data_IF_180530612308
#
_entry.id   IF_180530612308
#
_cell.length_a   1.000
_cell.length_b   1.000
_cell.length_c   1.000
_cell.angle_alpha   90.00
_cell.angle_beta   90.00
_cell.angle_gamma   90.00
#
_symmetry.space_group_name_H-M   'P 1'
#
loop_
_entity.id
_entity.type
_entity.pdbx_description
1 polymer ?
#
# COMPACT_ATOMS: atom_id res chain seq x y z
N UNK A 1 -21.86 15.45 4.48
CA UNK A 1 -21.24 16.11 4.86
C UNK A 1 -19.80 14.84 4.37
N UNK A 2 -18.71 15.06 3.03
CA UNK A 2 -17.49 13.97 2.63
C UNK A 2 -16.74 13.76 3.98
N UNK A 3 -16.59 12.93 4.78
CA UNK A 3 -15.35 12.57 5.62
C UNK A 3 -14.45 12.96 4.39
N UNK A 4 -13.30 13.76 4.87
CA UNK A 4 -12.17 13.78 3.71
C UNK A 4 -11.58 12.46 4.48
N UNK A 5 -10.74 11.71 4.08
CA UNK A 5 -10.39 10.71 4.41
C UNK A 5 -9.06 10.77 4.67
N UNK A 6 -8.38 11.37 5.99
CA UNK A 6 -7.20 11.43 5.99
C UNK A 6 -6.19 10.32 5.46
N UNK A 7 -5.37 11.35 4.56
CA UNK A 7 -4.57 10.41 3.86
C UNK A 7 -2.94 10.08 4.65
N UNK A 8 -2.80 8.83 4.76
CA UNK A 8 -1.53 8.71 5.32
C UNK A 8 -0.72 7.83 4.40
N UNK A 9 0.87 8.95 4.46
CA UNK A 9 1.94 8.39 4.06
C UNK A 9 2.86 7.46 4.75
N UNK A 10 3.37 6.46 4.44
CA UNK A 10 4.49 5.46 4.54
C UNK A 10 5.02 4.60 4.13
N UNK A 11 5.78 3.01 4.55
CA UNK A 11 6.69 2.32 3.68
C UNK A 11 6.00 0.82 4.27
N UNK A 12 5.92 0.20 3.18
CA UNK A 12 5.20 -0.62 3.10
C UNK A 12 6.02 -1.75 3.65
N UNK A 13 5.70 -2.59 4.76
CA UNK A 13 6.96 -3.47 5.63
C UNK A 13 6.49 -4.68 5.56
N UNK A 14 5.55 -5.08 5.14
CA UNK A 14 4.88 -6.93 5.25
C UNK A 14 3.18 -6.77 4.18
N UNK A 15 3.51 -7.60 3.37
CA UNK A 15 2.45 -8.25 2.61
C UNK A 15 2.11 -9.57 2.82
N UNK A 16 0.86 -9.76 3.52
CA UNK A 16 0.63 -11.11 3.46
C UNK A 16 -0.67 -12.20 2.35
N UNK A 17 -0.70 -12.50 1.87
CA UNK A 17 -1.53 -13.42 0.69
C UNK A 17 -2.76 -14.78 1.98
N UNK A 18 -3.59 -14.10 2.01
CA UNK A 18 -4.94 -14.83 2.58
C UNK A 18 -5.34 -15.47 1.53
N UNK A 19 -5.22 -16.07 -0.10
CA UNK A 19 -5.89 -16.17 -0.91
C UNK A 19 -6.78 -15.46 -1.54
N UNK A 20 -7.83 -14.97 -0.82
CA UNK A 20 -8.83 -13.81 -1.20
C UNK A 20 -8.80 -12.97 -1.17
N UNK A 21 -7.91 -12.21 -0.30
CA UNK A 21 -7.24 -11.41 0.64
C UNK A 21 -5.99 -11.12 0.42
N UNK A 22 -5.77 -10.34 0.50
CA UNK A 22 -4.25 -9.20 0.30
C UNK A 22 -3.88 -8.57 1.71
N UNK A 23 -3.22 -8.42 2.54
CA UNK A 23 -3.04 -7.37 3.29
C UNK A 23 -1.56 -6.69 3.09
N UNK A 24 -2.07 -5.65 2.76
CA UNK A 24 -0.38 -4.49 2.74
C UNK A 24 -0.88 -4.28 3.80
N UNK A 25 0.37 -3.67 5.02
CA UNK A 25 1.32 -3.14 6.22
C UNK A 25 1.43 -2.13 5.69
N UNK A 26 1.34 -1.17 5.95
CA UNK A 26 2.16 0.03 5.95
C UNK A 26 2.38 0.66 6.93
N UNK A 27 3.84 1.46 7.19
CA UNK A 27 4.21 1.77 8.29
C UNK A 27 4.05 3.60 8.17
N UNK A 28 3.38 4.04 9.16
CA UNK A 28 2.83 5.80 8.97
C UNK A 28 3.80 6.22 9.49
N UNK A 29 4.23 7.43 8.68
CA UNK A 29 5.30 8.32 8.80
C UNK A 29 5.26 9.22 10.28
N UNK A 30 3.92 9.93 10.35
CA UNK A 30 3.47 10.66 11.44
C UNK A 30 3.52 10.30 12.83
N UNK A 31 2.86 8.83 13.00
CA UNK A 31 2.58 8.09 14.36
C UNK A 31 3.28 7.18 14.33
N UNK A 32 4.03 6.26 13.60
CA UNK A 32 4.46 5.24 13.44
C UNK A 32 3.53 4.47 13.65
N UNK A 33 2.28 4.17 13.24
CA UNK A 33 1.32 3.10 13.55
C UNK A 33 1.00 2.20 11.99
N UNK A 34 0.94 0.88 12.43
CA UNK A 34 1.08 -0.13 11.06
C UNK A 34 -0.50 0.25 10.99
N UNK A 35 -0.73 0.67 9.64
CA UNK A 35 -2.24 0.68 8.79
C UNK A 35 -2.09 -0.75 8.03
N UNK A 36 -3.69 -1.39 8.48
CA UNK A 36 -3.93 -2.80 7.05
C UNK A 36 -4.70 -1.84 6.09
N UNK A 37 -3.94 -2.30 4.67
CA UNK A 37 -4.83 -2.08 3.76
C UNK A 37 -5.12 -3.19 3.10
N UNK A 38 -6.79 -3.47 3.04
CA UNK A 38 -7.05 -5.15 2.99
C UNK A 38 -7.40 -4.72 1.27
N UNK A 39 -6.51 -5.85 0.04
CA UNK A 39 -7.22 -5.81 -1.01
C UNK A 39 -7.45 -7.16 -1.84
N UNK A 40 -8.82 -7.67 -2.41
CA UNK A 40 -9.00 -8.33 -3.07
C UNK A 40 -7.48 -8.81 -3.66
N UNK A 41 -7.64 -10.35 -3.75
CA UNK A 41 -6.41 -10.98 -4.38
C UNK A 41 -6.46 -10.29 -6.02
N UNK A 42 -7.10 -10.02 -6.87
CA UNK A 42 -7.32 -9.85 -8.19
C UNK A 42 -7.13 -8.48 -8.97
N UNK A 43 -7.67 -7.24 -8.10
CA UNK A 43 -7.42 -6.18 -7.77
C UNK A 43 -5.41 -5.70 -7.46
N UNK A 44 -5.24 -6.93 -6.53
CA UNK A 44 -3.73 -6.62 -5.81
C UNK A 44 -2.88 -7.10 -7.08
N UNK A 45 -3.45 -8.20 -7.61
CA UNK A 45 -2.54 -8.40 -9.11
C UNK A 45 -2.57 -7.50 -10.02
N UNK A 46 -2.95 -6.99 -10.37
CA UNK A 46 -3.36 -6.01 -11.23
C UNK A 46 -2.51 -4.82 -10.94
N UNK A 47 -2.83 -4.10 -9.66
CA UNK A 47 -1.99 -3.15 -9.10
C UNK A 47 -0.41 -3.67 -9.53
N UNK A 48 -0.30 -4.80 -8.24
CA UNK A 48 1.77 -4.78 -8.82
C UNK A 48 2.26 -5.65 -10.57
N UNK A 49 1.31 -5.56 -11.17
CA UNK A 49 1.37 -5.93 -12.67
C UNK A 49 1.55 -4.50 -13.34
N UNK A 50 0.70 -3.38 -12.96
CA UNK A 50 1.28 -2.35 -13.73
C UNK A 50 2.17 -1.42 -13.06
N UNK A 51 2.71 -1.94 -12.13
CA UNK A 51 4.25 -1.37 -11.21
C UNK A 51 5.31 -1.83 -11.71
N UNK A 52 4.71 -3.30 -12.52
CA UNK A 52 6.06 -3.92 -13.17
C UNK A 52 7.25 -4.91 -11.64
N UNK A 53 6.42 -5.11 -11.04
CA UNK A 53 6.86 -5.51 -9.82
C UNK A 53 6.48 -6.60 -9.15
N UNK A 54 7.01 -7.86 -8.08
CA UNK A 54 6.51 -8.60 -7.42
C UNK A 54 5.86 -8.26 -6.28
N UNK A 55 4.89 -9.04 -5.26
CA UNK A 55 4.88 -8.36 -4.19
C UNK A 55 6.06 -8.12 -3.47
N UNK A 56 7.08 -9.37 -3.42
CA UNK A 56 8.27 -9.04 -2.15
C UNK A 56 8.68 -7.77 -2.35
N UNK A 57 8.62 -6.70 -4.41
CA UNK A 57 9.20 -5.75 -4.21
C UNK A 57 9.11 -4.52 -3.70
N UNK A 58 6.85 -4.83 -2.94
CA UNK A 58 6.94 -3.91 -2.50
C UNK A 58 6.93 -3.44 -0.94
N UNK A 59 7.74 -4.47 -0.39
CA UNK A 59 8.39 -4.02 0.90
C UNK A 59 9.74 -3.26 0.79
N UNK A 60 9.92 -1.80 1.67
CA UNK A 60 10.23 -0.77 1.82
C UNK A 60 10.02 -0.01 0.78
N UNK A 61 8.51 0.11 0.07
CA UNK A 61 8.37 1.28 -1.12
C UNK A 61 7.45 2.21 -0.19
N UNK A 62 7.59 3.41 -0.71
CA UNK A 62 7.08 4.74 -0.21
C UNK A 62 5.76 4.44 -0.63
N UNK A 63 4.32 4.93 0.18
CA UNK A 63 3.25 4.90 -0.54
C UNK A 63 2.38 5.54 0.27
N UNK A 64 1.19 6.13 -0.73
CA UNK A 64 0.65 7.00 0.26
C UNK A 64 -1.18 6.07 0.26
N UNK A 65 -1.86 5.93 0.88
CA UNK A 65 -2.83 5.27 1.50
C UNK A 65 -3.77 6.36 1.57
N UNK A 66 -5.05 6.70 0.69
CA UNK A 66 -6.19 7.54 1.27
C UNK A 66 -7.43 7.34 1.47
N UNK A 67 -7.56 6.19 2.62
CA UNK A 67 -8.73 5.56 2.86
C UNK A 67 -9.90 4.39 1.87
N UNK A 68 -8.91 4.59 0.42
CA UNK A 68 -9.73 3.23 -0.72
C UNK A 68 -8.68 3.41 -1.69
N UNK A 69 -7.59 3.62 -1.84
CA UNK A 69 -6.30 3.44 -2.55
C UNK A 69 -4.58 3.62 -1.96
N UNK A 70 -4.00 2.71 -2.97
CA UNK A 70 -2.45 3.01 -2.25
C UNK A 70 -1.92 3.40 -3.70
N UNK A 71 -1.26 4.84 -3.42
CA UNK A 71 -0.58 5.28 -4.60
C UNK A 71 0.71 5.05 -4.31
N UNK A 72 2.06 4.22 -4.66
CA UNK A 72 2.96 4.65 -5.03
C UNK A 72 3.77 5.61 -5.22
N UNK A 73 4.44 6.44 -3.92
CA UNK A 73 4.95 6.96 -4.23
C UNK A 73 6.44 6.69 -4.82
N UNK A 74 6.50 6.93 -6.16
CA UNK A 74 7.80 7.03 -6.34
C UNK A 74 9.14 7.76 -5.90
N UNK A 75 10.37 7.03 -5.55
CA UNK A 75 11.74 7.87 -5.58
C UNK A 75 12.06 8.34 -6.90
N UNK A 76 11.24 9.63 -7.44
CA UNK A 76 11.71 9.71 -8.78
C UNK A 76 13.53 10.03 -8.56
N UNK A 77 14.12 9.09 -9.33
CA UNK A 77 15.74 9.12 -9.40
C UNK A 77 16.48 10.88 -9.19
N UNK A 78 17.55 10.48 -8.49
CA UNK A 78 18.85 11.05 -8.19
C UNK A 78 19.71 11.02 -9.37
#
# INVERSE_FOLDING_TARGET
MAQAHKTTTGEIYDVQDHGNIVLVFLLADEDQQVILVPFDHRPFTWLIQGEGCEASDLIGRRAEYNGDTITFLNEDDE
#
